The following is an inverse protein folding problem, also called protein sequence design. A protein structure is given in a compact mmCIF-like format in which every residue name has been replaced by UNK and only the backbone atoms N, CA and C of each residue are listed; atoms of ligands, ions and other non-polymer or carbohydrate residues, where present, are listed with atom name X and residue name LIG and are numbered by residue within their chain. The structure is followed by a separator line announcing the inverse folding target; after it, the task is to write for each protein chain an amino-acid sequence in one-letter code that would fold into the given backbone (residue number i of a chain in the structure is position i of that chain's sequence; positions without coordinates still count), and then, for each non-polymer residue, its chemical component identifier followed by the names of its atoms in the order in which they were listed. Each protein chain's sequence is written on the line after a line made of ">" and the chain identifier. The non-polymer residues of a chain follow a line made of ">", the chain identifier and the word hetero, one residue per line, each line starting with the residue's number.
data_IF_805609764031
#
_entry.id   IF_805609764031
#
_cell.length_a   1.000
_cell.length_b   1.000
_cell.length_c   1.000
_cell.angle_alpha   90.00
_cell.angle_beta   90.00
_cell.angle_gamma   90.00
#
_symmetry.space_group_name_H-M   'P 1'
#
loop_
_entity.id
_entity.type
_entity.pdbx_description
1 polymer ?
#
# COMPACT_ATOMS: atom_id res chain seq x y z
N UNK A 1 17.30 -32.43 26.21
CA UNK A 1 16.13 -31.52 25.45
C UNK A 1 16.65 -30.66 24.60
N UNK A 2 16.14 -30.94 23.20
CA UNK A 2 16.49 -29.92 22.23
C UNK A 2 15.06 -28.90 22.02
N UNK A 3 15.43 -27.67 22.39
CA UNK A 3 14.67 -26.13 22.36
C UNK A 3 14.54 -26.24 20.84
N UNK A 4 12.84 -26.41 20.75
CA UNK A 4 12.30 -26.15 19.98
C UNK A 4 11.46 -24.77 19.89
N UNK A 5 12.31 -23.97 19.14
CA UNK A 5 11.22 -22.70 18.39
C UNK A 5 9.66 -22.39 18.15
N UNK A 6 8.86 -22.13 19.09
CA UNK A 6 7.40 -21.44 18.66
C UNK A 6 7.65 -20.65 17.37
N UNK A 7 7.21 -20.73 15.95
CA UNK A 7 6.95 -20.10 15.41
C UNK A 7 6.13 -19.08 15.33
N UNK A 8 5.02 -18.88 16.17
CA UNK A 8 4.08 -18.17 16.28
C UNK A 8 3.99 -16.91 16.91
N UNK A 9 5.78 -16.98 17.79
CA UNK A 9 6.21 -15.76 18.26
C UNK A 9 6.42 -15.00 17.16
N UNK A 10 6.79 -14.89 15.85
CA UNK A 10 7.62 -14.53 15.11
C UNK A 10 6.58 -13.59 13.88
N UNK A 11 5.09 -13.85 14.72
CA UNK A 11 4.18 -13.33 13.72
C UNK A 11 4.43 -11.56 13.84
N UNK A 12 4.30 -10.98 12.45
CA UNK A 12 4.09 -9.31 11.73
C UNK A 12 2.93 -8.82 12.59
N UNK A 13 3.19 -7.68 12.69
CA UNK A 13 2.12 -6.63 12.85
C UNK A 13 0.91 -6.31 11.62
N UNK A 14 0.04 -6.36 11.99
CA UNK A 14 -1.35 -6.16 10.93
C UNK A 14 -1.26 -4.70 9.98
N UNK A 15 -0.58 -3.92 10.40
CA UNK A 15 -0.03 -2.65 10.04
C UNK A 15 1.39 -1.72 9.99
N UNK A 16 1.38 -1.00 9.55
CA UNK A 16 3.16 -0.33 9.51
C UNK A 16 2.56 1.18 8.88
N UNK A 17 3.16 1.90 9.14
CA UNK A 17 3.31 3.53 9.46
C UNK A 17 4.81 3.39 7.83
N UNK A 18 4.89 3.69 6.53
CA UNK A 18 5.57 4.30 6.05
C UNK A 18 5.75 5.57 5.90
N UNK A 19 7.07 5.92 6.18
CA UNK A 19 7.29 6.99 5.93
C UNK A 19 7.21 7.50 4.53
N UNK A 20 6.84 8.60 3.82
CA UNK A 20 6.75 9.23 2.53
C UNK A 20 7.87 9.71 2.29
N UNK A 21 8.59 9.22 0.88
CA UNK A 21 9.85 10.22 0.80
C UNK A 21 9.65 10.70 -0.83
N UNK A 22 9.77 12.17 -1.01
CA UNK A 22 9.47 12.88 -1.72
C UNK A 22 10.98 12.28 -3.32
N UNK A 23 10.67 13.22 -4.29
CA UNK A 23 11.27 12.66 -5.19
C UNK A 23 12.68 12.29 -5.63
N UNK A 24 13.22 13.35 -4.73
CA UNK A 24 14.73 13.09 -4.61
C UNK A 24 15.06 12.41 -3.38
N UNK A 25 14.70 11.35 -2.93
CA UNK A 25 14.14 10.43 -1.38
C UNK A 25 14.46 10.81 0.05
N UNK A 26 14.82 12.23 0.07
CA UNK A 26 14.41 12.65 1.30
C UNK A 26 12.84 12.39 2.08
N UNK A 27 12.96 11.72 3.22
CA UNK A 27 11.56 11.89 4.39
C UNK A 27 10.88 13.53 3.43
N UNK A 28 9.46 13.48 3.52
CA UNK A 28 8.81 14.53 3.88
C UNK A 28 8.14 15.04 5.51
N UNK A 29 8.25 15.95 5.54
CA UNK A 29 7.61 16.36 6.56
C UNK A 29 6.56 17.63 6.15
N UNK A 30 5.38 17.94 7.00
CA UNK A 30 4.21 18.60 6.39
C UNK A 30 4.96 20.20 7.23
N UNK A 31 5.68 20.62 8.42
CA UNK A 31 5.90 21.56 8.69
C UNK A 31 7.88 21.79 8.33
N UNK A 32 8.17 22.79 8.40
CA UNK A 32 9.79 23.49 8.22
C UNK A 32 10.54 22.29 9.18
N UNK A 33 9.84 22.28 10.62
CA UNK A 33 10.77 21.79 11.97
C UNK A 33 10.79 20.59 11.61
N UNK A 34 10.19 19.76 11.37
CA UNK A 34 10.41 18.31 10.87
C UNK A 34 10.31 18.10 11.64
N UNK A 35 8.65 17.83 12.59
CA UNK A 35 7.91 17.39 13.16
C UNK A 35 7.07 16.65 13.19
N UNK A 36 6.27 16.93 11.63
CA UNK A 36 4.77 16.37 10.95
C UNK A 36 5.54 15.39 9.83
N UNK A 37 6.06 14.55 10.66
CA UNK A 37 6.30 13.03 9.07
C UNK A 37 5.21 12.89 8.51
N UNK A 38 5.11 13.11 7.49
CA UNK A 38 4.14 12.44 6.27
C UNK A 38 4.51 11.01 6.00
N UNK A 39 3.12 10.26 6.44
CA UNK A 39 2.77 8.96 6.76
C UNK A 39 1.88 7.97 5.80
N UNK A 40 1.65 7.53 5.64
CA UNK A 40 1.16 6.19 4.84
C UNK A 40 1.03 5.08 5.98
N UNK A 41 -0.17 4.65 6.76
CA UNK A 41 -1.08 3.93 6.83
C UNK A 41 -1.30 2.76 6.92
N UNK A 42 -0.21 1.41 6.29
CA UNK A 42 -0.66 0.34 5.57
C UNK A 42 -1.21 -1.05 6.39
N UNK A 43 -2.15 -1.77 6.02
CA UNK A 43 -2.37 -3.37 6.18
C UNK A 43 -1.54 -3.93 5.00
N UNK A 44 -0.71 -4.89 5.94
CA UNK A 44 0.78 -5.58 5.84
C UNK A 44 0.11 -7.19 4.78
N UNK A 45 1.00 -7.69 4.40
CA UNK A 45 0.95 -8.65 3.83
C UNK A 45 0.14 -10.50 4.96
N UNK A 46 0.30 -10.11 5.76
CA UNK A 46 -0.36 -10.76 7.27
C UNK A 46 -1.72 -10.34 7.82
N UNK A 47 -2.60 -9.63 6.85
CA UNK A 47 -3.90 -9.10 7.13
C UNK A 47 -4.98 -9.65 6.42
N UNK A 48 -6.25 -9.52 6.70
CA UNK A 48 -7.02 -9.76 6.04
C UNK A 48 -7.35 -8.84 4.92
N UNK A 49 -7.00 -7.50 4.97
CA UNK A 49 -7.27 -6.91 3.91
C UNK A 49 -6.47 -6.92 2.78
N UNK A 50 -5.03 -7.41 3.43
CA UNK A 50 -4.14 -7.77 2.14
C UNK A 50 -4.80 -9.00 1.44
N UNK A 51 -5.24 -10.13 1.83
CA UNK A 51 -5.18 -11.27 1.37
C UNK A 51 -6.68 -10.98 0.25
N UNK A 52 -7.63 -10.06 1.03
CA UNK A 52 -8.58 -9.74 -0.18
C UNK A 52 -8.05 -9.16 -1.43
N UNK A 53 -7.41 -8.37 -1.15
CA UNK A 53 -6.48 -7.99 -2.82
C UNK A 53 -6.10 -8.27 -3.45
N UNK A 54 -5.38 -10.00 -2.64
CA UNK A 54 -4.78 -10.73 -3.52
C UNK A 54 -5.75 -11.83 -4.39
N UNK A 55 -6.40 -11.78 -3.29
CA UNK A 55 -7.71 -12.97 -3.74
C UNK A 55 -8.38 -12.11 -5.18
N UNK A 56 -8.53 -10.29 -5.23
CA UNK A 56 -9.17 -9.75 -6.05
C UNK A 56 -8.58 -9.97 -7.73
N UNK A 57 -6.94 -9.78 -7.04
CA UNK A 57 -5.85 -9.67 -8.26
C UNK A 57 -5.98 -11.07 -8.90
N UNK A 58 -5.85 -12.19 -8.10
CA UNK A 58 -5.72 -13.46 -9.02
C UNK A 58 -7.16 -13.68 -9.47
N UNK A 59 -8.12 -13.10 -8.71
CA UNK A 59 -9.97 -13.55 -9.91
C UNK A 59 -9.65 -12.30 -10.98
N UNK A 60 -9.33 -10.93 -11.15
CA UNK A 60 -9.25 -9.87 -12.21
C UNK A 60 -8.24 -11.03 -13.27
N UNK A 61 -6.87 -11.50 -12.81
CA UNK A 61 -6.69 -11.92 -13.87
C UNK A 61 -7.00 -13.87 -14.51
N UNK A 62 -7.74 -14.19 -13.60
CA UNK A 62 -8.31 -15.59 -14.66
C UNK A 62 -9.76 -14.85 -15.21
N UNK A 63 -10.33 -13.84 -14.77
CA UNK A 63 -11.43 -12.99 -15.77
C UNK A 63 -11.10 -12.62 -17.22
N UNK A 64 -9.60 -12.38 -17.01
CA UNK A 64 -9.35 -11.27 -18.28
C UNK A 64 -8.65 -12.88 -19.09
N UNK A 65 -8.51 -13.63 -18.62
CA UNK A 65 -8.40 -15.25 -19.56
C UNK A 65 -9.82 -15.57 -19.93
N UNK A 66 -10.47 -15.73 -19.36
CA UNK A 66 -11.87 -16.33 -19.73
C UNK A 66 -12.44 -15.33 -20.83
N UNK A 67 -12.24 -14.60 -20.41
CA UNK A 67 -12.58 -13.15 -21.43
C UNK A 67 -12.05 -12.91 -22.81
N UNK A 68 -10.96 -13.42 -22.91
CA UNK A 68 -9.76 -13.90 -23.92
C UNK A 68 -9.83 -14.74 -24.84
N UNK A 69 -10.60 -15.70 -24.61
CA UNK A 69 -10.75 -17.27 -25.18
C UNK A 69 -9.66 -18.23 -24.59
N UNK A 70 -9.45 -17.91 -23.25
CA UNK A 70 -7.94 -18.46 -22.48
C UNK A 70 -6.51 -18.11 -22.99
N UNK A 71 -6.56 -17.19 -23.80
CA UNK A 71 -5.73 -16.39 -24.55
C UNK A 71 -5.02 -15.18 -23.16
N UNK A 72 -3.73 -15.74 -22.52
CA UNK A 72 -2.61 -14.84 -22.26
C UNK A 72 -2.72 -13.03 -22.26
N UNK A 73 -3.79 -12.41 -21.81
CA UNK A 73 -3.60 -11.00 -22.53
C UNK A 73 -3.57 -10.21 -21.43
N UNK A 74 -2.34 -9.15 -21.42
CA UNK A 74 -1.95 -8.33 -20.25
C UNK A 74 -3.48 -6.95 -20.15
N UNK A 75 -3.25 -6.06 -18.89
CA UNK A 75 -4.22 -5.24 -18.63
C UNK A 75 -3.22 -3.66 -19.46
N UNK A 76 -4.53 -3.34 -20.06
CA UNK A 76 -3.98 -1.68 -20.82
C UNK A 76 -3.13 -0.76 -19.50
N UNK A 77 -2.85 -0.15 -19.46
CA UNK A 77 -1.94 1.01 -19.37
C UNK A 77 -2.96 1.99 -17.98
N UNK A 78 -4.22 2.47 -18.60
CA UNK A 78 -5.59 2.62 -17.89
C UNK A 78 -5.55 1.78 -16.44
N UNK A 79 -5.91 0.51 -17.08
CA UNK A 79 -6.54 -0.62 -16.83
C UNK A 79 -5.46 -1.02 -15.34
N UNK A 80 -4.27 -0.98 -15.74
CA UNK A 80 -3.51 -1.49 -14.54
C UNK A 80 -3.05 0.01 -13.56
N UNK A 81 -3.39 1.12 -14.22
CA UNK A 81 -3.38 2.33 -12.86
C UNK A 81 -5.01 2.31 -12.08
N UNK A 82 -5.61 2.04 -12.73
CA UNK A 82 -7.24 1.57 -12.05
C UNK A 82 -6.68 0.47 -10.93
N UNK A 83 -6.72 -0.30 -11.66
CA UNK A 83 -6.51 -1.59 -10.71
C UNK A 83 -5.36 -1.60 -9.29
N UNK A 84 -4.31 -1.04 -9.78
CA UNK A 84 -3.08 -0.87 -8.47
C UNK A 84 -3.60 0.19 -7.66
N UNK A 85 -4.21 1.35 -8.37
CA UNK A 85 -4.77 2.59 -7.37
C UNK A 85 -6.26 2.09 -6.46
N UNK A 86 -6.77 1.28 -6.82
CA UNK A 86 -7.92 0.18 -5.85
C UNK A 86 -7.56 -0.61 -5.12
N UNK A 87 -5.98 -1.18 -5.39
CA UNK A 87 -5.90 -2.08 -4.64
C UNK A 87 -4.99 -1.51 -3.92
N UNK A 88 -4.11 -0.62 -3.46
CA UNK A 88 -3.25 0.25 -2.71
C UNK A 88 -4.43 0.86 -1.87
N UNK A 89 -5.40 1.74 -2.02
CA UNK A 89 -6.37 2.25 -1.58
C UNK A 89 -7.15 0.85 -0.59
N UNK A 90 -7.34 -0.06 -0.92
CA UNK A 90 -7.96 -1.14 -0.19
C UNK A 90 -7.55 -1.13 1.05
N UNK A 91 -5.87 -1.35 1.12
CA UNK A 91 -4.71 -1.74 1.72
C UNK A 91 -4.60 -0.45 3.03
N UNK A 92 -4.92 0.74 2.24
CA UNK A 92 -4.55 1.85 3.42
C UNK A 92 -6.03 2.38 4.39
N UNK A 93 -5.22 2.26 5.49
CA UNK A 93 -5.70 2.51 6.57
C UNK A 93 -5.80 4.07 6.69
N UNK A 94 -5.03 4.64 6.80
CA UNK A 94 -4.95 6.08 6.92
C UNK A 94 -3.33 6.94 6.24
N UNK A 95 -3.89 8.46 5.59
CA UNK A 95 -3.08 9.46 5.18
C UNK A 95 -2.98 10.40 6.83
N UNK A 96 -1.48 10.12 7.19
CA UNK A 96 -1.48 10.70 8.45
C UNK A 96 -0.20 12.04 7.56
N UNK A 97 -0.32 13.26 7.71
CA UNK A 97 0.05 14.60 7.46
C UNK A 97 0.36 14.48 5.83
N UNK A 98 -0.76 14.37 5.40
CA UNK A 98 -0.97 13.82 3.69
C UNK A 98 -2.17 14.34 3.49
N UNK A 99 -2.29 15.40 2.69
CA UNK A 99 -3.75 15.52 1.86
C UNK A 99 -3.77 15.46 0.31
N UNK A 100 -4.41 15.06 -0.44
CA UNK A 100 -5.03 14.67 -1.79
C UNK A 100 -6.04 15.59 -2.27
N UNK A 101 -5.76 16.97 -2.79
CA UNK A 101 -6.94 17.13 -3.16
C UNK A 101 -6.71 18.14 -4.96
N UNK A 102 -6.90 17.16 -5.78
CA UNK A 102 -6.65 17.86 -6.91
C UNK A 102 -7.46 19.21 -7.38
N UNK A 103 -7.76 20.14 -8.11
CA UNK A 103 -8.00 21.25 -8.45
C UNK A 103 -9.93 20.88 -8.59
N UNK A 104 -10.42 21.00 -7.39
CA UNK A 104 -11.84 21.57 -7.55
C UNK A 104 -12.01 20.37 -7.00
N UNK A 105 -11.45 19.23 -6.30
CA UNK A 105 -11.90 18.03 -5.78
C UNK A 105 -12.07 18.71 -4.63
N UNK A 106 -13.01 17.78 -3.62
CA UNK A 106 -13.16 17.37 -2.09
C UNK A 106 -13.15 15.88 -1.69
N UNK A 107 -12.14 15.13 -2.02
CA UNK A 107 -11.93 13.62 -1.79
C UNK A 107 -11.81 13.61 -0.39
N UNK A 108 -12.09 12.59 -0.07
CA UNK A 108 -11.69 12.00 1.56
C UNK A 108 -12.17 10.42 1.23
N UNK A 109 -11.39 9.66 2.82
CA UNK A 109 -11.41 8.62 3.15
C UNK A 109 -10.61 7.81 1.78
N UNK A 110 -11.44 6.74 1.33
CA UNK A 110 -10.87 5.69 -0.08
C UNK A 110 -10.64 5.95 -1.50
N UNK A 111 -11.54 7.22 -1.55
CA UNK A 111 -11.80 7.91 -2.91
C UNK A 111 -10.04 9.26 -2.79
N UNK A 112 -9.82 9.51 -2.08
CA UNK A 112 -8.68 10.03 -1.67
C UNK A 112 -7.77 9.38 -2.22
N UNK A 113 -7.54 8.26 -1.41
CA UNK A 113 -6.72 6.77 -0.94
C UNK A 113 -6.16 7.03 -2.88
N UNK A 114 -7.35 6.37 -3.48
CA UNK A 114 -7.88 5.79 -4.95
C UNK A 114 -7.00 6.92 -6.21
N UNK A 115 -7.74 8.49 -5.36
CA UNK A 115 -6.93 9.69 -6.59
C UNK A 115 -5.96 9.63 -6.54
N UNK A 116 -5.05 9.67 -5.66
CA UNK A 116 -3.88 9.85 -5.15
C UNK A 116 -2.80 8.59 -5.69
N UNK A 117 -3.43 7.68 -5.63
CA UNK A 117 -2.53 6.47 -6.23
C UNK A 117 -2.30 6.54 -7.77
N UNK A 118 -3.99 6.86 -8.27
CA UNK A 118 -3.42 6.48 -9.63
C UNK A 118 -2.97 8.19 -10.37
N UNK A 119 -2.50 9.08 -9.63
CA UNK A 119 -1.86 10.15 -10.34
C UNK A 119 -0.41 9.86 -10.87
N UNK A 120 -0.19 10.06 -12.06
CA UNK A 120 1.09 9.73 -12.09
C UNK A 120 2.30 10.39 -12.05
N UNK A 121 1.56 12.31 -11.83
CA UNK A 121 2.92 12.71 -11.83
C UNK A 121 3.14 12.67 -9.98
N UNK A 122 2.55 12.20 -9.52
CA UNK A 122 3.30 11.65 -7.78
C UNK A 122 3.24 9.86 -7.75
N UNK A 123 3.32 9.24 -8.88
CA UNK A 123 3.76 8.38 -8.60
C UNK A 123 4.88 7.16 -7.87
N UNK A 124 6.03 8.24 -8.09
CA UNK A 124 6.49 7.86 -6.62
C UNK A 124 6.80 7.33 -5.62
N UNK A 125 5.15 7.46 -5.58
CA UNK A 125 4.25 7.36 -3.72
C UNK A 125 3.71 6.02 -3.87
N UNK A 126 3.40 5.56 -4.82
CA UNK A 126 2.44 4.66 -5.19
C UNK A 126 3.66 3.15 -5.47
N UNK A 127 4.72 3.90 -5.99
CA UNK A 127 6.07 2.69 -6.35
C UNK A 127 6.37 2.26 -4.67
N UNK A 128 6.73 3.69 -3.57
CA UNK A 128 7.05 3.43 -2.37
C UNK A 128 6.07 2.45 -1.54
N UNK A 129 5.07 2.64 -1.83
CA UNK A 129 3.93 1.58 -1.28
C UNK A 129 4.20 0.30 -1.20
N UNK A 130 3.70 0.02 -3.14
CA UNK A 130 3.96 -1.15 -3.18
C UNK A 130 5.16 -2.39 -2.78
N UNK A 131 6.37 -1.08 -2.36
CA UNK A 131 7.97 -2.00 -2.40
C UNK A 131 7.63 -1.93 -0.61
N UNK A 132 7.31 -1.01 -0.17
CA UNK A 132 7.00 -1.19 1.71
C UNK A 132 6.13 -2.52 2.09
N UNK A 133 4.91 -2.41 1.29
CA UNK A 133 4.07 -3.82 1.58
C UNK A 133 4.37 -5.10 1.33
N UNK A 134 5.27 -5.12 -0.06
CA UNK A 134 5.64 -6.52 -0.40
C UNK A 134 6.95 -7.01 0.87
N UNK A 135 7.53 -6.13 1.54
CA UNK A 135 8.42 -6.41 2.56
C UNK A 135 7.61 -6.77 4.05
N UNK A 136 7.98 -7.86 4.17
CA UNK A 136 7.31 -8.42 5.73
C UNK A 136 8.02 -7.86 6.75
N UNK A 137 9.62 -7.01 6.57
CA UNK A 137 10.99 -6.84 7.49
C UNK A 137 9.88 -5.84 8.12
N UNK A 138 9.30 -4.79 7.17
CA UNK A 138 8.51 -3.55 7.72
C UNK A 138 7.11 -2.87 8.71
N UNK A 139 6.66 -4.60 9.04
CA UNK A 139 5.50 -5.07 9.51
C UNK A 139 6.15 -5.67 11.21
N UNK A 140 7.31 -6.03 11.54
CA UNK A 140 7.71 -6.51 12.76
C UNK A 140 7.42 -5.85 13.22
N UNK A 141 6.99 -6.57 14.23
CA UNK A 141 6.43 -6.04 15.67
C UNK A 141 7.18 -4.94 16.63
N UNK A 142 6.82 -3.65 16.62
CA UNK A 142 7.32 -3.19 17.51
C UNK A 142 8.30 -3.61 18.37
N UNK A 143 9.51 -3.96 18.69
CA UNK A 143 9.83 -4.44 19.72
C UNK A 143 9.63 -3.69 21.49
N UNK A 144 9.11 -4.96 21.72
CA UNK A 144 8.36 -4.55 23.33
C UNK A 144 9.54 -3.91 23.91
N UNK A 145 10.18 -2.81 24.33
CA UNK A 145 10.76 -2.03 24.72
C UNK A 145 10.86 -2.82 26.30
N UNK A 146 11.36 -3.71 26.83
CA UNK A 146 11.33 -4.27 28.19
C UNK A 146 11.80 -3.25 29.35
#
# INVERSE_FOLDING_TARGET
>A
MTKLLNIASLAVAATAALHVKGPTGEPLYADEAGKLAVRIHLHGPGSRAYGAVESRQSARALKRMQDNDGKITAATQEERIAETAEDLAAITVSFENFDYQPEGAGLTGQDMFRAAYADQGIGYITRQVTKFVADWGNFKAASKAA
#
